data_IF_092812691669
#
_entry.id   IF_092812691669
#
_cell.length_a   1.000
_cell.length_b   1.000
_cell.length_c   1.000
_cell.angle_alpha   90.00
_cell.angle_beta   90.00
_cell.angle_gamma   90.00
#
_symmetry.space_group_name_H-M   'P 1'
#
loop_
_entity.id
_entity.type
_entity.pdbx_description
1 polymer ?
#
# COMPACT_ATOMS: atom_id res chain seq x y z
N UNK A 1 3.60 -4.30 -5.49
CA UNK A 1 3.72 -2.84 -6.76
C UNK A 1 3.07 -3.69 -7.62
N UNK A 2 3.26 -4.85 -7.93
CA UNK A 2 2.12 -4.99 -9.48
C UNK A 2 0.99 -5.31 -9.63
N UNK A 3 0.41 -5.26 -8.34
CA UNK A 3 -1.58 -5.47 -8.07
C UNK A 3 -2.49 -3.56 -8.72
N UNK A 4 -1.54 -2.71 -8.02
CA UNK A 4 -2.05 -1.29 -8.78
C UNK A 4 -1.23 -1.09 -9.82
N UNK A 5 -0.32 -1.39 -10.21
CA UNK A 5 0.01 -1.68 -11.88
C UNK A 5 -1.43 -2.23 -12.88
N UNK A 6 -1.70 -3.83 -12.29
CA UNK A 6 -3.02 -4.09 -13.37
C UNK A 6 -4.01 -3.41 -12.65
N UNK A 7 -4.34 -2.87 -11.56
CA UNK A 7 -5.35 -2.19 -11.73
C UNK A 7 -5.38 -0.94 -12.41
N UNK A 8 -3.87 0.09 -12.57
CA UNK A 8 -4.59 1.50 -13.58
C UNK A 8 -4.44 0.63 -15.23
N UNK A 9 -3.18 -0.39 -15.58
CA UNK A 9 -3.96 -0.94 -16.25
C UNK A 9 -5.44 -1.07 -16.99
N UNK A 10 -5.57 -2.36 -16.18
CA UNK A 10 -7.56 -2.50 -16.31
C UNK A 10 -8.23 -1.47 -16.08
N UNK A 11 -8.02 -0.18 -15.61
CA UNK A 11 -9.38 0.87 -15.83
C UNK A 11 -9.21 1.89 -16.73
N UNK A 12 -7.36 1.73 -17.34
CA UNK A 12 -7.46 2.62 -18.86
C UNK A 12 -8.02 1.89 -20.17
N UNK A 13 -8.04 0.00 -20.18
CA UNK A 13 -8.53 -0.64 -20.45
C UNK A 13 -10.18 -0.58 -21.03
N UNK A 14 -10.27 -0.83 -19.59
CA UNK A 14 -12.02 -0.53 -19.37
C UNK A 14 -12.49 0.89 -19.96
N UNK A 15 -11.93 2.07 -19.70
CA UNK A 15 -12.59 3.32 -20.30
C UNK A 15 -12.00 3.27 -22.10
N UNK A 16 -11.04 2.63 -22.42
CA UNK A 16 -10.64 3.04 -23.66
C UNK A 16 -12.21 1.75 -24.84
N UNK A 17 -12.31 0.50 -23.66
CA UNK A 17 -13.70 -0.18 -24.01
C UNK A 17 -14.99 0.42 -24.22
N UNK A 18 -15.09 1.12 -23.42
CA UNK A 18 -16.00 1.79 -23.13
C UNK A 18 -16.48 2.99 -24.17
N UNK A 19 -15.15 3.81 -24.45
CA UNK A 19 -15.44 5.05 -25.26
C UNK A 19 -15.40 4.31 -26.83
N UNK A 20 -14.86 3.54 -26.99
CA UNK A 20 -14.46 2.53 -28.66
C UNK A 20 -16.13 2.34 -28.99
N UNK A 21 -16.94 1.24 -27.81
CA UNK A 21 -18.42 1.17 -27.73
C UNK A 21 -19.08 1.80 -27.99
N UNK A 22 -18.96 3.18 -27.61
CA UNK A 22 -20.30 4.20 -27.46
C UNK A 22 -20.44 4.71 -28.76
N UNK A 23 -18.74 5.14 -29.61
CA UNK A 23 -18.76 5.69 -30.86
C UNK A 23 -19.06 4.83 -31.81
N UNK A 24 -18.59 3.64 -31.80
CA UNK A 24 -19.09 2.73 -33.15
C UNK A 24 -20.36 2.77 -32.77
N UNK A 25 -21.26 2.29 -31.82
CA UNK A 25 -22.89 2.02 -31.67
C UNK A 25 -23.69 3.51 -32.06
N UNK A 26 -22.63 4.96 -31.87
CA UNK A 26 -23.36 6.37 -32.31
C UNK A 26 -23.43 6.12 -33.69
N UNK A 27 -22.04 5.89 -34.20
CA UNK A 27 -21.85 5.96 -35.75
C UNK A 27 -22.59 5.16 -36.60
N UNK A 28 -22.88 3.38 -36.32
CA UNK A 28 -23.34 3.07 -36.76
C UNK A 28 -25.10 3.44 -36.50
N UNK A 29 -25.66 3.66 -35.78
CA UNK A 29 -27.07 4.49 -35.79
C UNK A 29 -27.06 5.43 -36.25
N UNK A 30 -26.16 6.52 -36.63
CA UNK A 30 -26.29 7.66 -37.17
C UNK A 30 -26.09 7.45 -39.05
N UNK A 31 -25.61 6.34 -39.08
CA UNK A 31 -25.47 5.88 -40.47
C UNK A 31 -26.77 5.29 -40.80
N UNK A 32 -27.29 4.77 -40.06
CA UNK A 32 -28.68 4.19 -40.86
C UNK A 32 -29.94 4.84 -40.71
N UNK A 33 -30.03 5.99 -39.63
CA UNK A 33 -30.74 6.74 -39.62
C UNK A 33 -30.76 7.81 -41.58
N UNK A 34 -29.34 8.52 -41.40
CA UNK A 34 -28.98 9.30 -42.53
C UNK A 34 -29.36 8.88 -43.91
N UNK A 35 -29.01 7.18 -44.04
CA UNK A 35 -29.81 6.24 -45.29
C UNK A 35 -31.08 6.12 -45.40
N UNK A 36 -31.69 5.74 -44.12
CA UNK A 36 -33.11 6.21 -44.06
C UNK A 36 -33.71 6.57 -44.43
N UNK A 37 -33.26 8.39 -44.38
CA UNK A 37 -33.85 9.48 -44.72
C UNK A 37 -33.79 9.60 -46.07
N UNK A 38 -32.51 9.49 -46.56
CA UNK A 38 -31.94 9.67 -48.09
C UNK A 38 -32.87 8.89 -48.79
N UNK A 39 -33.20 7.67 -48.42
CA UNK A 39 -34.33 6.96 -49.14
C UNK A 39 -35.84 7.38 -49.08
N UNK A 40 -36.24 7.79 -47.87
CA UNK A 40 -37.61 8.45 -47.53
C UNK A 40 -37.52 9.45 -48.60
N UNK A 41 -36.21 10.34 -48.93
CA UNK A 41 -36.55 11.37 -49.78
C UNK A 41 -36.51 11.53 -51.21
N UNK A 42 -35.72 10.00 -51.48
CA UNK A 42 -35.32 9.48 -53.03
C UNK A 42 -37.04 9.18 -53.53
N UNK A 43 -37.85 8.15 -52.50
CA UNK A 43 -39.44 7.73 -52.72
C UNK A 43 -39.97 9.09 -52.43
N UNK A 44 -40.05 10.53 -51.81
CA UNK A 44 -40.74 11.87 -51.87
C UNK A 44 -40.67 12.39 -53.16
N UNK A 45 -39.22 12.09 -53.52
CA UNK A 45 -39.49 13.00 -55.05
C UNK A 45 -39.92 12.11 -56.32
N UNK A 46 -40.14 10.69 -56.20
CA UNK A 46 -40.41 10.17 -57.32
C UNK A 46 -39.18 9.70 -58.23
N UNK A 47 -37.95 9.77 -57.57
CA UNK A 47 -36.51 9.43 -58.39
C UNK A 47 -36.44 7.97 -58.36
N UNK A 48 -37.04 7.41 -59.51
CA UNK A 48 -36.79 5.86 -58.96
C UNK A 48 -35.31 5.47 -59.25
N UNK A 49 -34.37 5.67 -59.63
CA UNK A 49 -33.10 5.42 -59.96
C UNK A 49 -32.72 5.99 -58.88
N UNK A 50 -32.41 6.81 -57.97
CA UNK A 50 -32.32 7.57 -56.77
C UNK A 50 -32.73 6.11 -55.61
N UNK A 51 -33.87 6.18 -55.57
CA UNK A 51 -35.02 5.42 -54.93
C UNK A 51 -34.09 3.88 -55.05
N UNK A 52 -34.09 3.33 -56.09
CA UNK A 52 -33.20 2.01 -55.87
C UNK A 52 -31.49 1.85 -55.28
N UNK A 53 -31.08 2.93 -55.37
CA UNK A 53 -29.37 3.27 -54.69
C UNK A 53 -29.59 3.56 -53.61
N UNK A 54 -30.47 4.26 -53.24
CA UNK A 54 -30.85 4.80 -51.18
C UNK A 54 -31.56 3.52 -50.40
N UNK A 55 -32.50 2.60 -51.20
CA UNK A 55 -32.65 1.39 -51.03
C UNK A 55 -31.23 0.33 -50.44
N UNK A 56 -30.79 0.51 -51.38
CA UNK A 56 -29.18 -0.55 -51.75
C UNK A 56 -28.68 -0.34 -50.25
N UNK A 57 -28.47 1.03 -50.49
CA UNK A 57 -27.61 1.69 -49.00
C UNK A 57 -28.09 1.83 -47.35
N UNK A 58 -29.04 1.54 -47.55
CA UNK A 58 -30.22 1.54 -46.36
C UNK A 58 -30.59 0.14 -45.93
N UNK A 59 -30.56 -0.60 -46.68
CA UNK A 59 -30.18 -1.93 -46.29
C UNK A 59 -28.96 -2.26 -46.02
N UNK A 60 -28.24 -1.56 -46.34
CA UNK A 60 -26.66 -2.35 -45.98
C UNK A 60 -26.13 -1.52 -44.77
N UNK A 61 -26.46 -0.20 -44.71
CA UNK A 61 -26.68 0.32 -42.59
C UNK A 61 -27.12 -0.17 -41.82
N UNK A 62 -28.54 -0.98 -42.52
CA UNK A 62 -29.63 -1.64 -41.42
C UNK A 62 -28.28 -3.26 -40.97
N UNK A 63 -27.80 -3.61 -42.51
CA UNK A 63 -26.82 -4.94 -41.96
C UNK A 63 -25.56 -4.60 -40.87
N UNK A 64 -24.85 -3.66 -41.05
CA UNK A 64 -23.72 -2.89 -40.54
C UNK A 64 -24.63 -2.04 -39.20
N UNK A 65 -25.41 -2.09 -38.93
CA UNK A 65 -26.15 -1.87 -37.54
C UNK A 65 -25.95 -3.07 -36.60
N UNK A 66 -26.65 -4.10 -37.48
CA UNK A 66 -26.93 -5.45 -36.64
C UNK A 66 -25.47 -6.12 -36.07
N UNK A 67 -24.82 -5.80 -37.28
CA UNK A 67 -23.45 -6.55 -36.75
C UNK A 67 -22.49 -5.29 -35.53
N UNK A 68 -22.95 -3.95 -35.38
CA UNK A 68 -22.57 -3.53 -34.35
C UNK A 68 -23.38 -3.51 -33.17
N UNK A 69 -24.61 -3.54 -33.47
CA UNK A 69 -25.13 -4.14 -32.07
C UNK A 69 -24.80 -5.77 -31.17
N UNK A 70 -24.48 -6.55 -32.00
CA UNK A 70 -23.85 -7.53 -31.67
C UNK A 70 -22.40 -7.29 -31.39
N UNK A 71 -21.89 -6.41 -31.68
CA UNK A 71 -20.13 -6.05 -31.13
C UNK A 71 -20.40 -5.72 -30.06
N UNK A 72 -21.43 -4.42 -29.78
CA UNK A 72 -21.77 -3.36 -28.38
C UNK A 72 -22.18 -4.59 -27.28
N UNK A 73 -23.00 -5.81 -27.53
CA UNK A 73 -23.53 -7.06 -26.56
C UNK A 73 -22.05 -7.42 -26.12
N UNK A 74 -21.15 -8.31 -27.03
CA UNK A 74 -19.43 -8.38 -26.51
C UNK A 74 -18.89 -7.47 -25.66
N UNK A 75 -19.09 -6.42 -26.45
CA UNK A 75 -18.06 -5.13 -25.48
C UNK A 75 -18.50 -5.38 -23.66
N UNK A 76 -19.99 -5.16 -24.45
CA UNK A 76 -20.65 -4.93 -22.62
C UNK A 76 -20.90 -6.41 -21.32
N UNK A 77 -20.15 -7.36 -21.94
CA UNK A 77 -19.83 -8.43 -21.43
C UNK A 77 -18.44 -8.38 -21.28
N UNK A 78 -17.35 -7.82 -21.79
CA UNK A 78 -15.92 -7.87 -21.70
C UNK A 78 -15.90 -6.52 -20.26
N UNK A 79 -16.46 -5.14 -20.70
CA UNK A 79 -16.68 -4.45 -19.94
C UNK A 79 -17.26 -4.73 -18.21
N UNK A 80 -18.31 -5.70 -18.60
CA UNK A 80 -18.48 -6.78 -16.98
C UNK A 80 -17.73 -7.52 -16.35
N UNK A 81 -16.73 -8.03 -17.11
CA UNK A 81 -15.90 -8.95 -16.96
C UNK A 81 -14.41 -7.76 -16.18
N UNK A 82 -13.94 -6.74 -16.83
CA UNK A 82 -13.08 -5.83 -16.73
C UNK A 82 -13.30 -5.07 -15.09
N UNK A 83 -14.92 -5.15 -14.93
CA UNK A 83 -15.37 -4.66 -13.79
C UNK A 83 -15.03 -5.13 -12.62
N UNK A 84 -15.43 -6.26 -12.87
CA UNK A 84 -15.37 -7.52 -11.87
C UNK A 84 -14.12 -7.77 -11.28
N UNK A 85 -13.43 -7.71 -12.15
CA UNK A 85 -11.71 -8.25 -12.10
C UNK A 85 -11.02 -7.01 -11.53
N UNK A 86 -11.52 -5.35 -11.55
CA UNK A 86 -11.13 -4.76 -10.84
C UNK A 86 -11.46 -4.46 -9.47
N UNK A 87 -13.06 -4.95 -9.02
CA UNK A 87 -13.68 -5.23 -7.72
C UNK A 87 -12.36 -6.22 -6.62
N UNK A 88 -12.32 -7.61 -8.02
CA UNK A 88 -11.13 -8.64 -6.78
C UNK A 88 -9.75 -8.09 -6.59
N UNK A 89 -9.18 -7.22 -7.30
CA UNK A 89 -7.77 -6.62 -7.40
C UNK A 89 -7.99 -5.49 -6.11
N UNK A 90 -9.23 -4.96 -6.07
CA UNK A 90 -9.01 -3.62 -4.75
C UNK A 90 -9.48 -4.61 -3.59
N UNK A 91 -9.84 -5.90 -3.39
CA UNK A 91 -9.66 -6.70 -2.34
C UNK A 91 -8.93 -7.33 -1.72
N UNK A 92 -8.06 -7.70 -3.25
CA UNK A 92 -6.79 -8.10 -2.54
C UNK A 92 -5.78 -6.95 -2.32
N UNK A 93 -5.80 -6.21 -2.94
CA UNK A 93 -5.16 -4.32 -2.74
C UNK A 93 -5.46 -4.50 -0.96
N UNK A 94 -6.57 -4.31 -0.34
CA UNK A 94 -7.14 -4.16 0.84
C UNK A 94 -6.39 -5.33 1.78
N UNK A 95 -6.47 -6.80 1.34
CA UNK A 95 -6.05 -7.77 2.09
C UNK A 95 -4.56 -7.97 2.34
N UNK A 96 -3.78 -7.32 1.57
CA UNK A 96 -2.30 -7.02 1.54
C UNK A 96 -1.83 -6.19 2.47
N UNK A 97 -2.36 -4.70 2.28
CA UNK A 97 -2.25 -4.00 2.88
C UNK A 97 -2.67 -3.92 4.32
N UNK A 98 -3.98 -4.64 4.71
CA UNK A 98 -4.34 -4.89 6.24
C UNK A 98 -2.84 -6.13 6.56
N UNK A 99 -2.65 -7.42 6.10
CA UNK A 99 -1.56 -8.28 6.21
C UNK A 99 -0.53 -7.41 6.92
N UNK A 100 -0.11 -6.53 5.63
CA UNK A 100 1.50 -5.78 6.31
C UNK A 100 1.31 -4.95 7.23
N UNK A 101 0.20 -4.41 7.27
CA UNK A 101 -0.09 -3.39 9.06
C UNK A 101 0.11 -4.71 10.38
N UNK A 102 -0.64 -5.80 9.39
CA UNK A 102 -0.21 -6.43 11.21
C UNK A 102 1.34 -6.78 11.35
N UNK A 103 2.27 -7.13 10.22
CA UNK A 103 3.66 -7.63 10.41
C UNK A 103 4.35 -6.14 11.22
N UNK A 104 3.65 -5.39 10.16
CA UNK A 104 4.55 -3.82 10.81
C UNK A 104 4.81 -3.37 12.79
N UNK A 105 2.83 -3.76 12.67
CA UNK A 105 2.91 -3.83 14.44
C UNK A 105 3.90 -5.02 15.19
N UNK A 106 3.88 -5.74 14.36
CA UNK A 106 4.44 -7.06 15.22
C UNK A 106 5.99 -6.80 15.23
N UNK A 107 6.81 -6.59 14.11
CA UNK A 107 7.85 -5.93 14.15
C UNK A 107 8.26 -4.79 14.49
N UNK A 108 7.30 -3.73 14.83
CA UNK A 108 7.81 -2.56 16.49
C UNK A 108 7.92 -3.22 17.28
N UNK A 109 6.87 -4.38 18.17
CA UNK A 109 6.91 -4.84 19.02
C UNK A 109 8.24 -5.53 19.32
N UNK A 110 8.40 -6.32 18.26
CA UNK A 110 9.74 -6.98 18.63
C UNK A 110 11.16 -5.79 18.73
N UNK A 111 11.15 -5.00 17.87
CA UNK A 111 11.92 -3.78 18.14
C UNK A 111 12.32 -2.94 19.12
N UNK A 112 11.40 -3.06 19.80
CA UNK A 112 10.79 -2.25 21.17
C UNK A 112 11.56 -3.60 21.89
N UNK A 113 11.11 -4.71 21.99
CA UNK A 113 11.54 -5.57 23.27
C UNK A 113 13.49 -5.57 23.23
N UNK A 114 13.43 -5.92 21.75
CA UNK A 114 15.37 -5.78 21.49
C UNK A 114 15.85 -4.70 21.93
N UNK A 115 15.23 -3.43 21.59
CA UNK A 115 15.66 -1.80 22.66
C UNK A 115 15.86 -1.96 23.75
N UNK A 116 14.99 -2.88 24.54
CA UNK A 116 14.74 -2.46 25.88
C UNK A 116 15.61 -3.28 26.59
N UNK A 117 15.61 -4.52 26.30
CA UNK A 117 17.19 -5.65 26.20
C UNK A 117 18.73 -4.82 26.49
N UNK A 118 18.66 -3.97 25.32
CA UNK A 118 20.07 -3.09 25.21
C UNK A 118 19.80 -2.36 26.03
N UNK A 119 18.89 -1.48 26.16
CA UNK A 119 18.77 -0.63 27.18
C UNK A 119 19.31 -1.17 28.56
N UNK A 120 18.92 -1.86 29.21
CA UNK A 120 19.01 -2.77 30.08
C UNK A 120 20.51 -3.40 30.31
N UNK A 121 21.02 -4.21 29.36
CA UNK A 121 22.11 -4.43 29.20
C UNK A 121 23.65 -3.28 29.24
N UNK A 122 23.60 -2.09 28.44
CA UNK A 122 23.60 -0.53 28.86
C UNK A 122 23.78 -0.53 30.16
N UNK A 123 22.58 -0.12 30.92
CA UNK A 123 22.79 -0.12 32.45
C UNK A 123 23.82 -0.46 32.92
N UNK A 124 23.42 -2.13 33.11
CA UNK A 124 23.94 -2.96 33.70
C UNK A 124 26.31 -2.80 33.76
N UNK A 125 26.35 -2.67 32.33
CA UNK A 125 27.46 -2.03 31.93
C UNK A 125 28.00 -0.21 32.52
N UNK A 126 27.58 0.05 32.75
CA UNK A 126 27.26 1.48 32.56
C UNK A 126 27.52 1.13 34.77
N UNK A 127 26.76 0.15 35.08
CA UNK A 127 26.66 0.32 36.83
C UNK A 127 28.17 -0.66 37.05
N UNK A 128 28.57 -1.47 36.18
CA UNK A 128 29.83 -1.92 36.44
C UNK A 128 31.26 -0.87 36.59
N UNK A 129 31.08 -0.30 35.36
CA UNK A 129 31.97 0.70 35.18
C UNK A 129 31.96 2.05 36.17
N UNK A 130 30.83 2.10 37.00
CA UNK A 130 30.35 3.17 37.80
C UNK A 130 30.91 2.59 39.25
N UNK A 131 30.69 1.18 39.41
CA UNK A 131 31.49 0.45 40.67
C UNK A 131 32.48 0.35 40.83
N UNK A 132 33.06 0.15 39.43
CA UNK A 132 35.05 0.80 39.53
C UNK A 132 34.93 2.40 40.07
N UNK A 133 34.75 3.17 39.38
CA UNK A 133 35.10 4.67 39.58
C UNK A 133 34.62 4.69 40.67
N UNK A 134 33.58 4.55 41.56
CA UNK A 134 32.97 4.73 43.10
C UNK A 134 34.21 3.96 43.79
N UNK A 135 34.60 3.15 43.76
CA UNK A 135 35.49 2.02 44.76
C UNK A 135 36.80 2.95 44.49
N UNK A 136 37.47 3.43 43.41
CA UNK A 136 38.45 4.38 42.95
C UNK A 136 38.74 5.66 44.04
N UNK A 137 37.63 6.35 43.78
CA UNK A 137 37.49 7.79 44.48
C UNK A 137 37.30 7.63 45.39
N UNK A 138 36.58 6.34 46.24
CA UNK A 138 36.82 6.32 47.84
C UNK A 138 38.07 6.09 48.39
N UNK A 139 39.44 4.94 47.19
CA UNK A 139 40.84 4.96 47.82
C UNK A 139 40.91 5.88 47.92
N UNK A 140 41.06 7.17 46.90
CA UNK A 140 41.53 8.39 46.87
C UNK A 140 40.60 9.76 48.18
N UNK A 141 40.17 9.19 48.70
CA UNK A 141 39.32 9.67 49.75
C UNK A 141 38.11 11.38 49.00
N UNK A 142 37.69 10.87 47.99
CA UNK A 142 37.09 11.75 47.43
C UNK A 142 35.69 11.57 46.73
N UNK A 143 34.83 11.98 47.50
CA UNK A 143 33.21 12.18 47.51
C UNK A 143 32.60 11.15 46.06
N UNK A 144 31.93 10.80 46.14
CA UNK A 144 31.14 10.02 44.93
C UNK A 144 30.06 11.15 44.94
N UNK A 145 29.79 11.95 45.34
CA UNK A 145 28.24 12.53 45.34
C UNK A 145 27.46 12.76 43.52
N UNK A 146 28.56 13.14 43.00
CA UNK A 146 28.02 12.84 41.02
C UNK A 146 27.11 11.92 41.13
N UNK A 147 27.86 10.69 41.37
CA UNK A 147 27.34 9.60 40.98
C UNK A 147 25.87 8.95 42.27
N UNK A 148 25.84 9.58 43.06
CA UNK A 148 23.92 9.66 44.03
C UNK A 148 23.33 9.83 43.48
N UNK A 149 23.34 10.72 42.62
CA UNK A 149 22.15 11.12 41.52
C UNK A 149 21.64 9.94 40.24
N UNK A 150 22.54 8.60 40.25
CA UNK A 150 21.69 7.90 39.50
C UNK A 150 20.69 7.10 39.84
N UNK A 151 19.45 7.01 38.54
CA UNK A 151 18.64 6.32 38.53
C UNK A 151 17.82 5.70 37.23
N UNK A 152 18.66 5.36 36.60
CA UNK A 152 18.15 4.29 35.62
C UNK A 152 17.00 3.68 35.69
N UNK A 153 15.94 3.77 35.15
CA UNK A 153 14.73 2.86 34.47
C UNK A 153 14.71 1.35 34.00
N UNK A 154 14.42 -0.01 34.61
CA UNK A 154 14.63 -1.08 34.05
C UNK A 154 13.35 -0.83 33.11
N UNK A 155 13.51 -1.96 31.54
CA UNK A 155 12.80 -1.19 30.53
C UNK A 155 12.06 -2.99 30.67
N UNK A 156 11.13 -3.27 30.14
CA UNK A 156 10.16 -4.66 30.09
C UNK A 156 9.14 -4.89 31.05
N UNK A 157 9.69 -6.38 30.97
CA UNK A 157 8.21 -6.98 32.40
C UNK A 157 8.94 -6.67 33.53
N UNK A 158 10.12 -6.03 34.42
CA UNK A 158 10.60 -5.80 35.09
C UNK A 158 10.05 -4.05 35.68
N UNK A 159 9.96 -3.86 36.21
CA UNK A 159 9.19 -2.28 36.72
C UNK A 159 10.36 -1.36 38.18
N UNK A 160 11.21 -1.91 38.13
CA UNK A 160 12.86 -1.77 38.85
C UNK A 160 13.25 -0.67 38.33
N UNK A 161 14.53 0.01 39.05
CA UNK A 161 15.07 0.96 38.68
C UNK A 161 16.56 0.30 38.99
N UNK A 162 17.81 0.62 38.62
CA UNK A 162 19.15 0.77 38.88
C UNK A 162 19.61 2.13 39.50
N UNK A 163 19.50 2.07 40.55
CA UNK A 163 20.43 3.19 41.51
C UNK A 163 21.73 3.15 41.72
N UNK A 164 22.22 4.49 42.68
CA UNK A 164 23.18 4.28 43.21
C UNK A 164 23.78 3.42 44.10
N UNK A 165 22.60 3.04 44.59
CA UNK A 165 22.88 1.24 45.67
C UNK A 165 23.26 0.76 44.98
N UNK A 166 23.01 0.02 43.95
CA UNK A 166 24.05 -0.79 42.97
C UNK A 166 25.13 -0.38 42.33
N UNK A 167 25.41 0.82 42.71
CA UNK A 167 27.03 1.03 42.55
C UNK A 167 27.67 0.97 43.85
N UNK A 168 27.39 1.36 44.95
CA UNK A 168 27.96 1.45 46.30
C UNK A 168 28.04 -0.31 46.22
N UNK A 169 26.93 -1.22 46.05
CA UNK A 169 26.89 -2.79 46.05
C UNK A 169 28.41 -3.69 45.25
N UNK A 170 28.23 -3.07 44.40
CA UNK A 170 29.15 -2.99 42.87
C UNK A 170 30.73 -3.04 43.64
N UNK A 171 30.42 -1.34 44.36
CA UNK A 171 31.75 -1.10 44.70
C UNK A 171 32.92 -1.91 45.56
N UNK A 172 32.28 -2.51 46.48
CA UNK A 172 32.71 -3.73 47.11
C UNK A 172 33.29 -4.94 47.06
N UNK A 173 32.99 -4.84 46.10
CA UNK A 173 33.18 -6.32 44.86
C UNK A 173 34.79 -5.88 44.34
N UNK A 174 35.31 -4.82 44.47
CA UNK A 174 36.43 -4.16 43.58
C UNK A 174 37.82 -4.41 44.66
N UNK A 175 38.71 -4.92 44.49
CA UNK A 175 40.45 -4.36 45.21
C UNK A 175 40.69 -3.32 44.39
N UNK A 176 41.56 -2.98 45.32
CA UNK A 176 42.66 -2.41 44.72
C UNK A 176 43.53 -2.76 43.93
N UNK A 177 43.69 -4.23 43.64
CA UNK A 177 44.37 -5.40 42.26
C UNK A 177 42.98 -5.18 41.51
N UNK A 178 42.21 -5.21 41.38
CA UNK A 178 40.99 -5.99 40.27
C UNK A 178 41.06 -3.89 40.24
N UNK A 179 41.17 -3.06 40.53
CA UNK A 179 41.30 -1.71 39.63
C UNK A 179 42.51 -1.58 38.73
N UNK A 180 43.65 -2.23 38.99
CA UNK A 180 45.12 -1.84 38.74
C UNK A 180 44.79 -2.07 37.37
N UNK A 181 43.88 -3.65 37.24
CA UNK A 181 43.78 -4.44 36.21
C UNK A 181 42.82 -4.37 34.78
N UNK A 182 42.20 -3.16 34.98
CA UNK A 182 41.01 -2.87 34.55
C UNK A 182 41.67 -2.04 33.31
#
# INVERSE_FOLDING_TARGET
MELNEKRSSIETRLQQVRQSDQEDMAKARQTETDEATAYAQAVAWGDVEGEKAANAEAQKAAKNLTAAVEHHRRQQLLISALEQELVTIDLHIADAQKERAKIESKAAHLANTVLEEQWNEAAKALLESGGKLWAARQLISQDPIALMKLDIPEQGEHFGSWTWRELVDRSLQHSLLDLLAA
#
